data_IF_281900268420
#
_entry.id   IF_281900268420
#
_cell.length_a   1.000
_cell.length_b   1.000
_cell.length_c   1.000
_cell.angle_alpha   90.00
_cell.angle_beta   90.00
_cell.angle_gamma   90.00
#
_symmetry.space_group_name_H-M   'P 1'
#
loop_
_entity.id
_entity.type
_entity.pdbx_description
1 polymer ?
#
# COMPACT_ATOMS: atom_id res chain seq x y z
N UNK A 1 1.29 17.51 -35.74
CA UNK A 1 2.27 17.51 -34.56
C UNK A 1 1.85 16.48 -33.72
N UNK A 2 2.86 15.28 -33.96
CA UNK A 2 2.58 14.13 -33.19
C UNK A 2 2.68 13.96 -31.65
N UNK A 3 2.02 14.07 -30.62
CA UNK A 3 2.28 14.04 -29.39
C UNK A 3 2.98 12.66 -29.20
N UNK A 4 4.46 12.73 -29.15
CA UNK A 4 5.58 12.03 -28.10
C UNK A 4 4.56 11.19 -27.51
N UNK A 5 4.25 10.17 -27.16
CA UNK A 5 4.35 9.10 -26.37
C UNK A 5 4.78 9.13 -25.21
N UNK A 6 4.71 9.96 -24.03
CA UNK A 6 5.06 10.30 -23.17
C UNK A 6 4.94 8.96 -22.21
N UNK A 7 6.73 8.50 -22.05
CA UNK A 7 6.69 7.16 -21.21
C UNK A 7 5.58 6.85 -20.50
N UNK A 8 4.61 6.23 -20.48
CA UNK A 8 3.74 5.82 -19.29
C UNK A 8 4.53 5.16 -17.91
N UNK A 9 4.20 5.93 -17.21
CA UNK A 9 4.13 5.17 -16.05
C UNK A 9 4.30 4.19 -15.77
N UNK A 10 4.97 3.02 -14.61
CA UNK A 10 4.88 1.55 -14.73
C UNK A 10 3.58 1.80 -13.55
N UNK A 11 2.76 3.03 -12.66
CA UNK A 11 2.26 3.08 -12.25
C UNK A 11 1.29 3.83 -12.69
N UNK A 12 -0.33 3.99 -12.63
CA UNK A 12 -1.23 4.60 -13.27
C UNK A 12 -2.54 4.98 -12.82
N UNK A 13 -3.51 5.90 -12.34
CA UNK A 13 -4.59 5.70 -12.20
C UNK A 13 -5.94 5.50 -13.30
N UNK A 14 -6.38 4.87 -13.25
CA UNK A 14 -7.41 3.97 -14.08
C UNK A 14 -9.00 3.74 -13.46
N UNK A 15 -9.79 4.45 -13.93
CA UNK A 15 -11.31 4.74 -14.17
C UNK A 15 -11.55 3.32 -13.70
N UNK A 16 -12.29 2.79 -12.63
CA UNK A 16 -12.81 1.43 -12.29
C UNK A 16 -14.33 1.22 -13.28
N UNK A 17 -14.93 2.21 -13.89
CA UNK A 17 -15.75 1.70 -14.97
C UNK A 17 -15.42 1.16 -16.29
N UNK A 18 -15.63 0.34 -16.89
CA UNK A 18 -15.20 -0.96 -18.00
C UNK A 18 -15.08 0.11 -19.09
N UNK A 19 -16.67 0.62 -19.00
CA UNK A 19 -16.75 2.28 -20.42
C UNK A 19 -16.37 2.96 -20.29
N UNK A 20 -15.74 3.93 -19.26
CA UNK A 20 -15.13 4.89 -19.03
C UNK A 20 -13.77 4.69 -19.80
N UNK A 21 -12.94 3.54 -18.74
CA UNK A 21 -11.46 3.24 -18.46
C UNK A 21 -10.06 3.89 -18.66
N UNK A 22 -10.64 5.67 -18.11
CA UNK A 22 -9.98 6.70 -18.77
C UNK A 22 -8.18 6.54 -17.44
N UNK A 23 -7.35 6.97 -18.19
CA UNK A 23 -6.08 6.67 -17.18
C UNK A 23 -5.43 8.32 -17.16
N UNK A 24 -5.01 8.53 -15.82
CA UNK A 24 -4.28 9.74 -15.30
C UNK A 24 -2.71 9.15 -14.56
N UNK A 25 -1.87 10.14 -14.58
CA UNK A 25 -0.74 10.21 -13.90
C UNK A 25 -0.97 9.82 -12.63
N UNK A 26 0.36 8.34 -11.95
CA UNK A 26 -0.01 8.16 -10.50
C UNK A 26 0.10 9.97 -9.74
N UNK A 27 0.72 10.76 -10.20
CA UNK A 27 1.03 12.03 -9.31
C UNK A 27 -0.20 13.19 -9.39
N UNK A 28 -0.87 12.91 -10.56
CA UNK A 28 -2.18 13.51 -10.68
C UNK A 28 -2.94 13.21 -9.22
N UNK A 29 -3.12 14.49 -8.41
CA UNK A 29 -4.15 14.50 -7.22
C UNK A 29 -5.69 14.51 -7.41
N UNK A 30 -6.51 12.80 -7.77
CA UNK A 30 -7.70 13.26 -8.44
C UNK A 30 -8.76 12.57 -7.24
N UNK A 31 -9.37 12.98 -6.93
CA UNK A 31 -10.47 12.36 -5.99
C UNK A 31 -11.44 11.32 -6.63
N UNK A 32 -11.90 11.68 -7.62
CA UNK A 32 -12.78 10.56 -9.08
C UNK A 32 -12.54 11.42 -10.29
N UNK A 33 -13.24 10.15 -11.28
CA UNK A 33 -12.42 10.28 -12.82
C UNK A 33 -13.31 11.67 -13.32
N UNK A 34 -12.34 12.56 -14.11
CA UNK A 34 -12.75 13.84 -14.86
C UNK A 34 -13.84 13.01 -15.98
N UNK A 35 -13.89 12.42 -16.31
CA UNK A 35 -14.55 12.04 -17.49
C UNK A 35 -16.47 11.54 -17.30
N UNK A 36 -16.18 11.07 -15.80
CA UNK A 36 -17.67 10.33 -15.66
C UNK A 36 -18.01 10.39 -13.47
N UNK A 37 -16.84 11.10 -13.23
CA UNK A 37 -17.34 10.91 -11.47
C UNK A 37 -16.85 9.64 -10.88
N UNK A 38 -16.85 8.35 -11.79
CA UNK A 38 -16.74 7.46 -10.33
C UNK A 38 -15.05 7.31 -10.12
N UNK A 39 -14.80 5.97 -9.47
CA UNK A 39 -13.42 6.27 -8.42
C UNK A 39 -12.54 5.57 -9.28
N UNK A 40 -11.25 5.95 -8.95
CA UNK A 40 -9.80 5.51 -9.39
C UNK A 40 -9.28 4.76 -8.67
N UNK A 41 -9.14 3.38 -9.22
CA UNK A 41 -7.78 2.67 -9.20
C UNK A 41 -6.41 2.56 -9.52
N UNK A 42 -5.54 2.14 -8.65
CA UNK A 42 -4.07 2.12 -9.15
C UNK A 42 -3.64 1.17 -9.91
N UNK A 43 -3.44 1.09 -11.13
CA UNK A 43 -2.92 -0.25 -12.09
C UNK A 43 -1.40 -0.03 -12.44
N UNK A 44 -1.27 -1.15 -12.84
CA UNK A 44 0.48 -1.30 -12.90
C UNK A 44 0.40 -1.54 -14.29
N UNK A 45 1.31 -1.00 -15.09
CA UNK A 45 1.78 -1.91 -16.62
C UNK A 45 2.72 -3.16 -16.56
N UNK A 46 1.82 -4.14 -15.91
CA UNK A 46 2.71 -5.53 -15.42
C UNK A 46 3.33 -6.09 -17.03
N UNK A 47 3.30 -6.01 -18.21
CA UNK A 47 3.67 -6.31 -19.56
C UNK A 47 5.41 -5.56 -19.32
N UNK A 48 5.73 -4.12 -18.90
CA UNK A 48 6.55 -3.96 -18.39
C UNK A 48 7.44 -4.07 -17.08
N UNK A 49 6.94 -4.80 -15.98
CA UNK A 49 7.04 -4.74 -14.83
C UNK A 49 8.26 -5.75 -14.82
N UNK A 50 9.23 -5.53 -14.24
CA UNK A 50 10.69 -6.80 -14.08
C UNK A 50 9.49 -6.83 -12.18
N UNK A 51 9.09 -8.19 -12.97
CA UNK A 51 8.77 -8.90 -11.52
C UNK A 51 9.44 -10.26 -10.50
N UNK A 52 9.97 -10.06 -9.34
CA UNK A 52 10.25 -11.67 -9.47
C UNK A 52 9.57 -12.46 -9.73
N UNK A 53 9.80 -13.76 -10.23
CA UNK A 53 9.39 -14.87 -11.04
C UNK A 53 8.61 -15.56 -9.49
N UNK A 54 9.06 -15.67 -7.93
CA UNK A 54 8.43 -16.46 -7.36
C UNK A 54 8.71 -15.67 -5.61
N UNK A 55 7.59 -15.76 -5.18
CA UNK A 55 7.65 -15.42 -3.37
C UNK A 55 8.66 -15.91 -2.62
N UNK A 56 9.45 -17.00 -3.04
CA UNK A 56 10.95 -17.15 -2.05
C UNK A 56 11.63 -15.55 -2.33
N UNK A 57 12.05 -15.17 -3.57
CA UNK A 57 12.27 -13.79 -3.31
C UNK A 57 12.06 -12.61 -2.51
N UNK A 58 11.23 -12.48 -2.16
CA UNK A 58 10.45 -11.76 -1.02
C UNK A 58 10.97 -12.26 0.14
N UNK A 59 10.69 -14.06 0.34
CA UNK A 59 11.52 -14.28 1.71
C UNK A 59 12.72 -13.81 1.93
N UNK A 60 13.47 -14.04 1.18
CA UNK A 60 15.08 -13.61 1.69
C UNK A 60 15.29 -12.08 1.76
N UNK A 61 13.84 -11.33 1.77
CA UNK A 61 14.48 -9.78 2.31
C UNK A 61 14.19 -10.06 3.72
N UNK A 62 13.50 -11.12 4.59
CA UNK A 62 13.72 -11.35 6.02
C UNK A 62 15.15 -11.38 6.33
N UNK A 63 15.99 -11.54 6.13
CA UNK A 63 17.73 -11.92 6.79
C UNK A 63 17.85 -10.27 6.49
N UNK A 64 17.20 -9.34 6.16
CA UNK A 64 17.67 -7.94 5.88
C UNK A 64 17.23 -7.06 6.76
N UNK A 65 15.96 -7.39 7.84
CA UNK A 65 15.56 -6.36 8.62
C UNK A 65 15.85 -5.08 9.35
N UNK A 66 17.35 -4.79 8.89
CA UNK A 66 17.68 -3.54 9.46
C UNK A 66 17.44 -2.39 8.53
N UNK A 67 17.88 -2.79 6.68
CA UNK A 67 16.80 -2.11 5.85
C UNK A 67 15.34 -1.67 5.97
N UNK A 68 14.68 -0.45 5.97
CA UNK A 68 13.49 -0.07 6.38
C UNK A 68 12.52 -0.94 5.28
N UNK A 69 12.80 -1.00 4.06
CA UNK A 69 11.75 -1.34 2.71
C UNK A 69 11.69 -3.06 3.30
N UNK A 70 13.18 -3.49 3.74
CA UNK A 70 12.95 -5.36 3.98
C UNK A 70 11.95 -5.06 5.25
N UNK A 71 12.05 -4.41 6.34
CA UNK A 71 11.25 -4.35 7.49
C UNK A 71 10.21 -4.37 7.13
N UNK A 72 9.36 -3.58 6.60
CA UNK A 72 8.38 -3.21 5.96
C UNK A 72 7.47 -4.33 5.60
N UNK A 73 6.05 -5.03 6.05
CA UNK A 73 5.44 -5.67 5.78
C UNK A 73 4.72 -5.56 4.33
N UNK A 74 4.74 -4.15 4.06
CA UNK A 74 4.12 -3.43 2.63
C UNK A 74 5.77 -3.31 1.76
N UNK A 75 6.44 -2.56 2.02
CA UNK A 75 7.43 -2.26 1.34
C UNK A 75 8.35 -3.18 0.84
N UNK A 76 8.51 -4.41 1.88
CA UNK A 76 9.29 -5.60 1.26
C UNK A 76 8.86 -6.03 -0.30
N UNK A 77 7.23 -5.96 -0.82
CA UNK A 77 6.74 -6.32 -1.78
C UNK A 77 6.88 -5.26 -2.68
N UNK A 78 7.84 -3.72 -2.52
CA UNK A 78 7.98 -2.80 -3.68
C UNK A 78 8.08 -3.22 -5.13
N UNK A 79 8.84 -3.98 -5.54
CA UNK A 79 8.65 -4.54 -6.70
C UNK A 79 7.20 -5.24 -7.82
N UNK A 80 6.38 -5.39 -7.24
CA UNK A 80 4.84 -5.42 -6.91
C UNK A 80 3.57 -3.54 -7.12
N UNK A 81 4.48 -3.09 -6.36
CA UNK A 81 4.08 -1.95 -6.24
C UNK A 81 5.06 -0.53 -6.65
N UNK A 82 5.49 -0.39 -7.78
CA UNK A 82 6.72 0.35 -8.29
C UNK A 82 6.02 1.90 -8.10
N UNK A 83 5.17 2.49 -7.59
CA UNK A 83 4.87 3.91 -7.72
C UNK A 83 5.81 5.02 -7.63
N UNK A 84 6.24 4.59 -6.59
CA UNK A 84 7.05 5.75 -5.81
C UNK A 84 9.01 4.83 -5.71
N UNK A 85 10.21 5.75 -6.22
CA UNK A 85 11.09 4.76 -6.11
C UNK A 85 11.46 4.67 -4.42
N UNK A 86 12.84 3.56 -4.00
CA UNK A 86 12.24 2.64 -2.41
C UNK A 86 13.32 3.90 -1.84
N UNK A 87 14.03 4.91 -2.11
CA UNK A 87 14.41 5.89 -1.38
C UNK A 87 13.39 7.08 -0.70
N UNK A 88 12.16 6.93 -1.50
CA UNK A 88 11.48 7.83 -1.07
C UNK A 88 9.96 7.35 -0.39
N UNK A 89 10.00 6.07 0.03
CA UNK A 89 8.92 5.74 0.48
C UNK A 89 8.88 5.64 2.03
N UNK A 90 7.81 6.22 2.82
CA UNK A 90 7.78 6.38 4.58
C UNK A 90 7.42 5.14 4.86
N UNK A 91 7.98 4.92 5.91
CA UNK A 91 7.38 3.56 6.83
C UNK A 91 8.09 3.59 8.28
N UNK A 92 6.93 3.44 8.87
CA UNK A 92 7.46 2.80 10.60
C UNK A 92 7.43 1.15 10.87
N UNK A 93 7.82 0.48 9.95
CA UNK A 93 8.17 -0.91 9.98
C UNK A 93 6.11 -1.61 10.22
N UNK A 94 5.33 -1.33 9.61
CA UNK A 94 4.13 -1.65 9.28
C UNK A 94 4.13 -3.28 9.00
N UNK A 95 2.79 -3.88 9.06
CA UNK A 95 2.70 -5.05 7.75
C UNK A 95 3.28 -6.32 8.12
N UNK A 96 4.27 -6.25 9.46
CA UNK A 96 4.53 -7.53 9.78
C UNK A 96 4.46 -8.51 11.49
N UNK A 97 2.98 -8.30 10.80
CA UNK A 97 1.38 -8.76 11.94
C UNK A 97 1.33 -10.39 12.07
N UNK A 98 1.43 -11.15 13.05
CA UNK A 98 2.01 -12.38 12.96
C UNK A 98 0.61 -12.97 12.92
N UNK A 99 0.55 -14.55 11.86
CA UNK A 99 -0.25 -15.41 11.50
C UNK A 99 -0.45 -16.41 12.45
N UNK A 100 -1.39 -16.18 13.41
CA UNK A 100 -1.80 -16.90 14.58
C UNK A 100 -2.59 -18.28 14.64
N UNK A 101 -2.39 -19.33 14.72
CA UNK A 101 -3.26 -20.57 14.70
C UNK A 101 -4.12 -20.86 15.39
N UNK A 102 -5.17 -20.52 15.14
CA UNK A 102 -6.58 -20.71 16.26
C UNK A 102 -7.50 -22.35 16.65
N UNK A 103 -6.64 -22.77 17.22
CA UNK A 103 -7.56 -24.13 17.13
C UNK A 103 -8.92 -24.39 17.89
N UNK A 104 -8.69 -23.72 19.11
CA UNK A 104 -9.97 -23.94 19.88
C UNK A 104 -11.23 -22.93 19.17
N UNK A 105 -11.15 -21.66 18.68
CA UNK A 105 -12.34 -21.50 17.84
C UNK A 105 -12.05 -22.08 16.28
N UNK A 106 -11.34 -22.72 15.80
CA UNK A 106 -11.74 -23.64 14.92
C UNK A 106 -12.55 -24.44 15.46
N UNK A 107 -12.04 -25.25 16.28
CA UNK A 107 -13.49 -26.74 16.95
C UNK A 107 -14.66 -26.20 16.93
N UNK A 108 -14.90 -24.91 17.51
CA UNK A 108 -16.35 -24.33 18.11
C UNK A 108 -16.98 -24.13 16.93
N UNK A 109 -16.60 -23.60 15.67
CA UNK A 109 -17.18 -23.55 14.61
C UNK A 109 -16.82 -24.84 13.49
N UNK A 110 -16.79 -26.16 13.69
CA UNK A 110 -16.63 -27.51 13.11
C UNK A 110 -15.58 -27.36 12.52
N UNK A 111 -14.24 -27.14 12.43
CA UNK A 111 -13.31 -26.54 11.58
C UNK A 111 -12.41 -27.80 12.02
N UNK A 112 -11.31 -28.31 11.18
CA UNK A 112 -10.24 -28.85 11.51
C UNK A 112 -9.08 -28.31 12.15
N UNK A 113 -8.23 -28.95 13.28
CA UNK A 113 -7.54 -28.18 13.90
C UNK A 113 -6.29 -27.96 12.45
N UNK A 114 -6.20 -27.16 12.68
CA UNK A 114 -4.41 -26.02 11.69
C UNK A 114 -5.34 -25.43 10.45
N UNK A 115 -6.78 -25.74 10.30
CA UNK A 115 -7.02 -24.77 9.23
C UNK A 115 -7.83 -23.61 9.66
N UNK A 116 -7.59 -22.86 10.76
CA UNK A 116 -8.54 -21.98 11.14
C UNK A 116 -6.84 -20.86 11.07
N UNK A 117 -6.54 -19.87 10.90
CA UNK A 117 -5.60 -18.85 11.17
C UNK A 117 -6.05 -17.53 10.87
N UNK A 118 -5.71 -16.74 11.97
CA UNK A 118 -5.96 -15.32 12.17
C UNK A 118 -5.21 -14.07 12.19
N UNK A 119 -4.90 -13.28 10.94
CA UNK A 119 -3.84 -12.52 10.76
C UNK A 119 -4.10 -11.15 11.74
N UNK A 120 -3.34 -10.67 12.56
CA UNK A 120 -3.64 -10.19 13.75
C UNK A 120 -3.33 -8.87 13.30
N UNK A 121 -3.62 -7.92 12.52
CA UNK A 121 -3.07 -6.61 11.95
C UNK A 121 -3.42 -5.45 13.11
N UNK A 122 -4.23 -5.75 13.90
CA UNK A 122 -3.92 -5.09 15.20
C UNK A 122 -2.46 -4.73 16.26
N UNK A 123 -1.67 -5.42 15.80
CA UNK A 123 -0.37 -5.35 15.95
C UNK A 123 0.59 -4.72 14.97
N UNK A 124 -0.01 -3.82 14.24
CA UNK A 124 0.61 -3.09 13.63
C UNK A 124 0.90 -1.35 14.47
N UNK A 125 1.73 -0.45 13.95
CA UNK A 125 2.12 0.44 14.75
C UNK A 125 1.24 1.21 15.96
N UNK A 126 0.31 1.55 14.99
CA UNK A 126 -1.06 2.49 15.55
C UNK A 126 -2.04 1.51 16.44
N UNK A 127 -2.14 0.36 16.48
CA UNK A 127 -2.31 -0.71 16.82
C UNK A 127 -3.89 -1.18 15.47
N UNK A 128 -3.76 -1.00 14.20
CA UNK A 128 -4.34 -1.29 13.27
C UNK A 128 -3.54 -1.14 12.15
N UNK A 129 -4.60 -1.88 10.92
CA UNK A 129 -4.45 -2.52 9.90
C UNK A 129 -4.48 -1.41 8.76
N UNK A 130 -4.82 0.10 9.55
CA UNK A 130 -4.98 1.27 8.27
C UNK A 130 -3.53 1.66 7.88
N UNK A 131 -2.23 1.17 8.89
CA UNK A 131 -1.00 1.61 8.82
C UNK A 131 -0.41 1.01 7.72
N UNK A 132 -0.52 -0.02 7.05
CA UNK A 132 -0.43 -0.60 6.03
C UNK A 132 -1.04 0.37 3.89
N UNK A 133 -1.79 1.09 4.56
CA UNK A 133 -2.65 1.94 3.66
C UNK A 133 -1.77 3.28 3.96
N UNK A 134 -1.64 3.44 5.49
CA UNK A 134 -1.04 5.16 5.02
C UNK A 134 0.10 5.26 5.28
N UNK A 135 1.42 4.26 4.96
CA UNK A 135 2.17 4.12 4.48
C UNK A 135 2.64 4.33 3.30
N UNK A 136 1.40 3.33 2.12
CA UNK A 136 1.58 4.35 0.54
C UNK A 136 1.32 5.64 0.58
N UNK A 137 0.02 6.44 1.88
CA UNK A 137 -0.90 6.77 1.15
C UNK A 137 0.45 8.70 1.89
N UNK A 138 1.18 8.45 2.41
CA UNK A 138 2.65 8.97 2.73
C UNK A 138 3.32 9.78 1.79
N UNK A 139 3.85 8.30 1.49
CA UNK A 139 4.80 8.52 0.59
C UNK A 139 4.37 9.06 -0.87
N UNK A 140 2.93 8.63 -1.34
CA UNK A 140 2.52 9.56 -2.32
C UNK A 140 2.30 11.13 -2.07
N UNK A 141 1.78 11.26 -0.73
CA UNK A 141 1.69 12.67 -0.36
C UNK A 141 3.13 13.49 -0.54
N UNK A 142 4.19 12.69 0.19
CA UNK A 142 5.35 13.59 0.01
C UNK A 142 5.79 13.79 -1.78
N UNK A 143 5.39 12.53 -2.80
CA UNK A 143 5.60 12.75 -4.04
C UNK A 143 4.89 13.75 -4.55
N UNK A 144 4.03 13.64 -4.25
CA UNK A 144 2.81 15.26 -4.93
C UNK A 144 3.08 16.37 -4.28
N UNK A 145 3.71 16.51 -3.26
CA UNK A 145 4.47 17.64 -2.92
C UNK A 145 3.70 18.46 -1.46
N UNK A 146 2.76 17.41 -1.36
CA UNK A 146 2.10 18.02 -0.07
C UNK A 146 2.80 18.40 0.99
N UNK A 147 1.70 19.34 1.85
CA UNK A 147 2.66 20.00 2.98
C UNK A 147 1.99 19.77 4.43
N UNK A 148 0.57 19.04 4.17
CA UNK A 148 -0.44 18.65 5.35
C UNK A 148 -1.57 17.56 4.81
N UNK A 149 -1.50 16.92 6.05
CA UNK A 149 -2.69 15.63 6.26
C UNK A 149 -4.15 16.58 7.01
N UNK A 150 -4.86 15.83 6.84
CA UNK A 150 -6.45 15.84 7.46
C UNK A 150 -6.94 14.80 7.63
N UNK A 151 -7.82 14.84 8.02
CA UNK A 151 -9.03 13.09 8.30
C UNK A 151 -10.11 14.08 8.69
N UNK A 152 -11.32 13.78 8.14
CA UNK A 152 -12.74 13.77 9.27
C UNK A 152 -13.00 12.20 9.78
N UNK A 153 -12.11 11.78 10.86
CA UNK A 153 -12.06 10.52 11.44
C UNK A 153 -12.02 10.79 13.10
N UNK A 154 -12.75 9.73 13.59
CA UNK A 154 -12.35 9.89 15.10
C UNK A 154 -11.89 8.22 15.43
N UNK A 155 -11.56 7.45 14.64
CA UNK A 155 -11.18 6.07 14.80
C UNK A 155 -9.73 5.88 14.54
N UNK A 156 -9.54 4.59 14.07
CA UNK A 156 -8.38 4.24 13.20
C UNK A 156 -7.48 4.84 12.48
N UNK A 157 -7.96 4.99 11.79
CA UNK A 157 -7.82 6.36 10.24
C UNK A 157 -6.98 7.29 11.31
N UNK A 158 -8.04 8.25 12.06
CA UNK A 158 -6.67 9.57 12.37
C UNK A 158 -5.90 8.61 13.55
N UNK A 159 -5.81 8.24 14.07
CA UNK A 159 -4.40 7.55 15.18
C UNK A 159 -3.51 7.11 13.99
N UNK A 160 -3.63 6.56 13.20
CA UNK A 160 -2.71 5.86 11.83
C UNK A 160 -2.06 7.46 10.87
N UNK A 161 -2.94 7.99 10.56
CA UNK A 161 -2.82 9.62 10.10
C UNK A 161 -1.66 10.35 11.05
N UNK A 162 -2.06 10.25 12.38
CA UNK A 162 -1.25 11.23 13.02
C UNK A 162 0.42 10.52 13.50
N UNK A 163 0.12 9.05 13.58
CA UNK A 163 1.38 8.96 13.35
C UNK A 163 2.15 8.93 12.07
N UNK A 164 1.76 8.36 11.51
CA UNK A 164 2.91 8.81 9.89
C UNK A 164 3.04 10.51 9.74
N UNK A 165 1.92 11.78 9.74
CA UNK A 165 2.29 12.76 10.06
C UNK A 165 4.00 13.22 10.55
N UNK A 166 3.73 12.43 12.23
CA UNK A 166 4.98 12.47 13.25
C UNK A 166 6.26 11.84 12.44
N UNK A 167 5.87 10.44 11.78
CA UNK A 167 7.33 9.95 11.15
C UNK A 167 7.70 10.38 10.09
N UNK A 168 7.06 11.20 9.25
CA UNK A 168 7.12 11.62 8.10
C UNK A 168 7.70 12.97 8.31
N UNK A 169 7.18 13.80 9.38
CA UNK A 169 7.51 15.52 8.57
C UNK A 169 6.63 16.54 8.08
N UNK A 170 5.32 15.75 7.92
CA UNK A 170 4.07 16.38 7.43
C UNK A 170 3.51 16.93 8.66
N UNK A 171 3.00 17.98 8.31
CA UNK A 171 2.51 18.81 9.78
C UNK A 171 0.66 18.79 9.80
#
# INVERSE_FOLDING_TARGET
MSLAATATSLAYQQCIMPDCGASYGVEEVRTSCDACGALLDIQYDWDRLEVPDSLRWFEQKWSRRNDPLCRSGVWRFHELLPFAPPEKVVTVGEGQTPLVRTDGVGEYIGMRPGQLLLEYEGMNPSGSFKDNGMTAAFTHAHQVGASRAACASTGNTSASLALYCCSSKLM
#
